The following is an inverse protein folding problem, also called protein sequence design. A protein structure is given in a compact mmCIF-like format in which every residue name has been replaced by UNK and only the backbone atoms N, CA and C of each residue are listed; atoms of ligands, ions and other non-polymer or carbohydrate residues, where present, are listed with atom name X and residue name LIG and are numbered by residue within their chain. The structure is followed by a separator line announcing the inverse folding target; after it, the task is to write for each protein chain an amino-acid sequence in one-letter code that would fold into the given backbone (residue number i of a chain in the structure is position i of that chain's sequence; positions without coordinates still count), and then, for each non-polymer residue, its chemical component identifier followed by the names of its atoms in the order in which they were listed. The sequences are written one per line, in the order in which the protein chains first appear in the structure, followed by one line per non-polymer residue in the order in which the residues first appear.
data_IF_523790261613
#
_entry.id   IF_523790261613
#
_cell.length_a   1.000
_cell.length_b   1.000
_cell.length_c   1.000
_cell.angle_alpha   90.00
_cell.angle_beta   90.00
_cell.angle_gamma   90.00
#
_symmetry.space_group_name_H-M   'P 1'
#
loop_
_entity.id
_entity.type
_entity.pdbx_description
1 polymer ?
#
# COMPACT_ATOMS: atom_id res chain seq x y z
N UNK A 1 2.25 -14.34 9.93
CA UNK A 1 1.59 -12.96 10.69
C UNK A 1 1.74 -11.77 9.69
N UNK A 2 0.74 -11.05 9.84
CA UNK A 2 0.59 -10.01 8.51
C UNK A 2 0.79 -8.31 9.51
N UNK A 3 2.13 -7.54 9.29
CA UNK A 3 1.82 -6.22 9.60
C UNK A 3 0.85 -5.52 9.02
N UNK A 4 0.54 -4.56 9.64
CA UNK A 4 -0.33 -3.23 8.88
C UNK A 4 0.80 -1.62 8.59
N UNK A 5 0.92 -1.76 7.52
CA UNK A 5 1.71 -0.76 7.27
C UNK A 5 1.30 0.36 6.62
N UNK A 6 0.97 1.74 7.33
CA UNK A 6 0.50 2.98 7.06
C UNK A 6 1.89 4.30 6.80
N UNK A 7 1.67 4.71 5.95
CA UNK A 7 2.44 6.15 5.39
C UNK A 7 1.88 7.24 5.42
N UNK A 8 1.94 8.75 6.45
CA UNK A 8 0.98 9.35 6.14
C UNK A 8 1.71 10.73 6.43
N UNK A 9 1.13 11.57 6.38
CA UNK A 9 1.88 12.73 6.76
C UNK A 9 1.12 14.00 7.41
N UNK A 10 1.15 15.25 7.37
CA UNK A 10 0.52 16.00 8.83
C UNK A 10 -0.65 16.58 8.24
N UNK A 11 -1.46 16.49 6.65
CA UNK A 11 -2.34 16.57 6.11
C UNK A 11 -3.82 15.61 6.61
N UNK A 12 -3.40 14.45 6.89
CA UNK A 12 -3.55 13.13 6.92
C UNK A 12 -3.80 13.22 8.05
N UNK A 13 -3.23 13.65 9.47
CA UNK A 13 -3.47 13.12 10.91
C UNK A 13 -4.75 12.50 11.14
N UNK A 14 -5.86 14.30 10.88
CA UNK A 14 -7.08 13.97 11.20
C UNK A 14 -7.76 12.64 10.62
N UNK A 15 -7.58 12.23 9.35
CA UNK A 15 -8.17 11.40 8.75
C UNK A 15 -7.04 9.83 9.56
N UNK A 16 -6.36 9.74 9.88
CA UNK A 16 -5.29 8.63 10.28
C UNK A 16 -6.11 7.86 11.62
N UNK A 17 -6.61 9.36 13.00
CA UNK A 17 -7.13 9.17 13.80
C UNK A 17 -8.26 8.56 13.62
N UNK A 18 -8.96 8.33 11.94
CA UNK A 18 -10.49 7.62 12.02
C UNK A 18 -9.84 6.02 11.46
N UNK A 19 -9.27 5.87 10.61
CA UNK A 19 -8.30 5.13 10.18
C UNK A 19 -8.28 4.02 11.54
N UNK A 20 -7.40 4.42 12.16
CA UNK A 20 -6.77 3.67 13.29
C UNK A 20 -7.74 3.30 14.79
N UNK A 21 -8.89 4.50 14.57
CA UNK A 21 -10.40 4.13 15.26
C UNK A 21 -10.82 2.83 14.70
N UNK A 22 -10.90 2.74 13.23
CA UNK A 22 -11.43 1.97 12.54
C UNK A 22 -10.79 0.46 12.51
N UNK A 23 -9.44 0.42 12.68
CA UNK A 23 -8.53 -0.53 12.57
C UNK A 23 -9.08 -1.09 13.96
N UNK A 24 -8.54 -0.53 14.84
CA UNK A 24 -9.40 -1.11 16.51
C UNK A 24 -10.69 -1.75 16.45
N UNK A 25 -11.75 -1.18 16.35
CA UNK A 25 -12.51 -1.93 16.11
C UNK A 25 -13.27 -2.76 15.49
N UNK A 26 -12.87 -3.00 14.03
CA UNK A 26 -13.17 -4.19 13.15
C UNK A 26 -12.03 -4.93 12.37
N UNK A 27 -10.61 -4.76 12.67
CA UNK A 27 -9.67 -5.23 12.08
C UNK A 27 -9.47 -6.41 13.76
N UNK A 28 -8.71 -7.45 12.82
CA UNK A 28 -8.27 -8.74 13.87
C UNK A 28 -7.50 -9.27 13.27
N UNK A 29 -6.12 -10.14 14.20
CA UNK A 29 -5.47 -11.11 13.14
C UNK A 29 -4.43 -10.62 12.72
N UNK A 30 -3.40 -9.15 13.10
CA UNK A 30 -2.42 -8.36 12.33
C UNK A 30 -1.52 -8.88 13.87
N UNK A 31 -0.35 -8.66 13.63
CA UNK A 31 0.69 -8.77 14.53
C UNK A 31 1.03 -7.51 15.39
N UNK A 32 1.28 -6.55 14.55
CA UNK A 32 1.78 -4.69 14.82
C UNK A 32 1.07 -3.78 13.98
N UNK A 33 0.98 -2.25 13.98
CA UNK A 33 0.09 -1.24 13.19
C UNK A 33 1.91 -0.49 13.10
N UNK A 34 2.70 -0.28 11.83
CA UNK A 34 3.77 0.30 11.74
C UNK A 34 3.16 1.58 11.05
N UNK A 35 3.66 2.78 11.60
CA UNK A 35 3.35 4.14 10.98
C UNK A 35 4.64 4.80 10.33
N UNK A 36 4.59 5.06 9.41
CA UNK A 36 5.69 6.31 8.81
C UNK A 36 5.19 7.21 8.64
N UNK A 37 6.43 8.41 9.16
CA UNK A 37 5.77 9.72 8.67
C UNK A 37 7.11 10.32 8.81
N UNK A 38 6.79 12.14 7.87
CA UNK A 38 8.10 12.63 7.84
C UNK A 38 8.48 13.14 9.67
N UNK A 39 9.86 13.67 9.25
CA UNK A 39 10.39 13.98 11.04
C UNK A 39 9.92 15.90 11.01
N UNK A 40 9.90 16.38 9.61
CA UNK A 40 9.31 17.60 9.63
C UNK A 40 7.99 18.03 11.00
N UNK A 41 6.78 16.47 10.45
CA UNK A 41 5.83 16.29 10.94
C UNK A 41 5.19 15.46 12.45
N UNK A 42 6.43 15.61 12.87
CA UNK A 42 6.66 14.51 14.17
C UNK A 42 5.76 15.00 15.73
N UNK A 43 6.44 16.63 15.90
CA UNK A 43 5.40 17.27 16.63
C UNK A 43 3.83 17.74 15.94
N UNK A 44 3.72 17.82 15.30
CA UNK A 44 1.99 17.72 15.18
C UNK A 44 1.35 16.39 14.76
N UNK A 45 1.93 15.39 14.60
CA UNK A 45 1.46 13.88 15.12
C UNK A 45 1.44 13.73 16.07
N UNK A 46 2.24 13.76 17.70
CA UNK A 46 1.95 14.09 18.79
C UNK A 46 0.91 14.72 19.53
N UNK A 47 0.43 15.45 18.80
CA UNK A 47 -0.19 16.51 18.87
C UNK A 47 -1.68 16.22 18.37
N UNK A 48 -1.84 15.70 17.55
CA UNK A 48 -3.05 15.10 16.63
C UNK A 48 -3.64 13.65 16.83
N UNK A 49 -2.57 12.56 16.88
CA UNK A 49 -2.96 11.48 16.80
C UNK A 49 -3.05 10.67 18.73
N UNK A 50 -3.97 10.24 18.34
CA UNK A 50 -4.00 10.06 19.76
C UNK A 50 -4.46 8.63 19.95
N UNK A 51 -4.19 7.17 19.91
CA UNK A 51 -4.54 5.83 20.16
C UNK A 51 -4.17 4.71 20.86
N UNK A 52 -4.74 4.17 21.58
CA UNK A 52 -4.60 3.00 22.91
C UNK A 52 -3.93 1.75 21.86
N UNK A 53 -3.70 1.58 20.38
CA UNK A 53 -3.02 0.78 19.63
C UNK A 53 -1.58 0.85 19.68
N UNK A 54 -1.26 -0.66 19.59
CA UNK A 54 0.29 -0.48 20.19
C UNK A 54 1.03 -0.03 18.14
N UNK A 55 1.38 0.70 18.24
CA UNK A 55 2.20 1.79 17.29
C UNK A 55 3.69 1.60 17.48
N UNK A 56 4.14 0.95 16.16
CA UNK A 56 5.19 1.12 15.82
C UNK A 56 5.83 2.32 14.98
N UNK A 57 6.14 4.03 15.64
CA UNK A 57 6.20 4.83 14.89
C UNK A 57 7.81 4.94 14.35
N UNK A 58 7.85 5.38 12.78
CA UNK A 58 9.12 5.47 12.33
C UNK A 58 8.94 6.68 11.77
N UNK A 59 10.23 7.27 11.88
CA UNK A 59 10.25 8.92 11.50
C UNK A 59 11.34 9.23 10.88
N UNK A 60 10.68 9.60 9.65
CA UNK A 60 11.62 9.74 7.98
C UNK A 60 12.05 11.43 7.86
N UNK A 61 13.18 11.86 7.19
CA UNK A 61 13.72 12.36 6.58
C UNK A 61 13.23 12.14 5.39
N UNK A 62 12.13 13.50 4.72
CA UNK A 62 11.65 13.67 4.25
C UNK A 62 12.05 14.50 2.88
N UNK A 63 12.20 14.76 1.47
CA UNK A 63 13.06 15.00 0.46
C UNK A 63 12.74 14.64 -1.34
N UNK A 64 13.06 15.98 -1.97
CA UNK A 64 12.21 15.76 -3.15
C UNK A 64 10.27 16.26 -3.01
N UNK A 65 9.97 15.38 -4.05
CA UNK A 65 8.63 15.36 -4.04
C UNK A 65 8.02 14.58 -3.49
N UNK A 66 6.95 14.90 -2.43
CA UNK A 66 6.13 14.27 -1.06
C UNK A 66 5.69 12.96 -1.52
N UNK A 67 4.78 13.13 -2.65
CA UNK A 67 4.29 11.79 -3.17
C UNK A 67 5.36 10.95 -3.89
N UNK A 68 5.81 11.62 -4.51
CA UNK A 68 6.87 10.41 -5.12
C UNK A 68 7.87 9.39 -3.81
N UNK A 69 7.95 10.41 -2.59
CA UNK A 69 8.83 9.75 -1.58
C UNK A 69 8.21 9.03 -0.51
N UNK A 70 6.65 9.12 -0.74
CA UNK A 70 5.59 8.43 -0.52
C UNK A 70 5.73 6.69 -0.98
N UNK A 71 6.00 6.75 -2.18
CA UNK A 71 5.83 5.71 -2.80
C UNK A 71 6.78 4.87 -2.66
N UNK A 72 8.42 5.73 -2.58
CA UNK A 72 9.33 4.90 -2.76
C UNK A 72 9.67 4.66 -1.06
N UNK A 73 8.65 5.13 -0.13
CA UNK A 73 8.40 4.84 1.29
C UNK A 73 7.59 3.14 1.51
N UNK A 74 7.16 3.18 0.45
CA UNK A 74 5.88 2.08 0.71
C UNK A 74 6.61 0.96 -0.07
N UNK A 75 7.33 1.12 -1.54
CA UNK A 75 8.27 0.07 -1.94
C UNK A 75 8.98 -0.36 -0.85
N UNK A 76 9.79 0.65 0.18
CA UNK A 76 11.02 -0.05 1.41
C UNK A 76 10.20 -0.63 2.45
N UNK A 77 8.51 -1.12 2.34
CA UNK A 77 8.22 -0.97 3.94
C UNK A 77 8.42 -2.41 4.44
N UNK A 78 9.45 -3.69 4.01
CA UNK A 78 10.10 -4.36 4.52
C UNK A 78 10.82 -4.01 5.43
N UNK A 79 11.85 -2.87 5.21
CA UNK A 79 12.67 -2.35 6.83
C UNK A 79 11.55 -1.85 7.95
N UNK A 80 10.50 -1.29 7.92
CA UNK A 80 10.27 -1.37 8.85
C UNK A 80 9.01 -2.35 9.61
N UNK A 81 8.79 -3.38 9.03
CA UNK A 81 7.79 -4.56 9.10
C UNK A 81 8.72 -5.96 9.27
N UNK A 82 8.67 -6.65 10.08
CA UNK A 82 9.22 -7.47 10.34
C UNK A 82 8.20 -9.42 9.98
N UNK A 83 6.81 -8.72 9.83
CA UNK A 83 6.26 -9.96 9.83
C UNK A 83 6.29 -10.43 8.43
N UNK A 84 5.99 -11.39 8.01
CA UNK A 84 5.85 -12.31 6.50
C UNK A 84 5.23 -11.48 5.66
N UNK A 85 3.81 -10.84 5.80
CA UNK A 85 3.49 -10.41 4.83
C UNK A 85 2.97 -9.04 5.62
N UNK A 86 2.82 -7.93 4.60
CA UNK A 86 2.71 -6.53 4.66
C UNK A 86 1.15 -6.35 4.35
N UNK A 87 0.43 -5.50 5.06
CA UNK A 87 -1.06 -4.76 5.05
C UNK A 87 -0.48 -3.71 4.60
N UNK A 88 -0.89 -3.12 3.26
CA UNK A 88 -0.83 -1.81 3.44
C UNK A 88 -2.30 -0.95 3.43
N UNK A 89 -2.35 0.12 4.33
CA UNK A 89 -3.48 0.95 4.68
C UNK A 89 -3.30 2.32 4.29
N UNK A 90 -3.82 3.19 3.51
CA UNK A 90 -3.72 4.27 3.45
C UNK A 90 -4.04 4.75 4.55
N UNK A 91 -3.97 6.01 4.95
CA UNK A 91 -4.11 6.80 6.24
C UNK A 91 -6.00 7.51 6.07
N UNK A 92 -6.00 7.88 5.12
CA UNK A 92 -7.76 7.73 4.79
C UNK A 92 -8.52 6.96 4.45
N UNK A 93 -8.21 5.72 4.91
CA UNK A 93 -8.82 4.44 4.37
C UNK A 93 -10.26 4.14 5.98
N UNK A 94 -11.04 4.09 5.71
CA UNK A 94 -11.63 3.23 6.81
C UNK A 94 -12.60 2.41 6.92
N UNK A 95 -12.24 1.12 7.53
CA UNK A 95 -13.01 0.11 8.43
C UNK A 95 -14.60 0.16 8.68
N UNK A 96 -15.42 -0.31 7.77
CA UNK A 96 -16.70 -0.31 8.74
C UNK A 96 -17.49 -1.78 8.86
N UNK A 97 -16.60 -3.00 8.42
CA UNK A 97 -16.75 -4.24 8.43
C UNK A 97 -16.13 -4.97 9.44
N UNK A 98 -16.14 -5.87 10.32
CA UNK A 98 -15.62 -6.72 10.67
C UNK A 98 -14.77 -7.63 10.12
N UNK A 99 -12.91 -7.65 10.13
CA UNK A 99 -12.57 -8.57 9.07
C UNK A 99 -11.98 -9.23 9.95
N UNK A 100 -11.15 -10.35 10.29
CA UNK A 100 -9.83 -10.71 10.45
C UNK A 100 -9.10 -11.03 8.82
N UNK A 101 -8.23 -10.30 9.35
CA UNK A 101 -6.88 -10.12 8.25
C UNK A 101 -6.65 -11.38 7.52
N UNK A 102 -6.23 -12.75 8.49
CA UNK A 102 -5.74 -13.70 8.00
C UNK A 102 -6.43 -14.11 7.10
N UNK A 103 -7.67 -14.30 7.08
CA UNK A 103 -8.72 -15.02 5.76
C UNK A 103 -8.42 -13.95 4.75
N UNK A 104 -7.70 -13.19 4.19
CA UNK A 104 -7.36 -12.72 3.36
C UNK A 104 -6.25 -12.88 3.05
N UNK A 105 -5.40 -14.35 3.32
CA UNK A 105 -4.01 -14.61 3.69
C UNK A 105 -4.89 -16.11 3.08
N UNK A 106 -4.89 -16.93 1.65
CA UNK A 106 -5.18 -18.53 1.96
C UNK A 106 -3.88 -19.11 1.45
N UNK A 107 -3.49 -20.22 2.32
CA UNK A 107 -2.36 -21.14 1.96
C UNK A 107 -1.25 -20.20 2.00
N UNK A 108 -1.07 -19.28 2.81
CA UNK A 108 0.33 -18.50 2.66
C UNK A 108 0.05 -17.40 1.40
N UNK A 109 -0.97 -17.49 0.30
CA UNK A 109 -1.00 -16.67 -0.55
C UNK A 109 -1.97 -15.62 -0.70
N UNK A 110 -1.55 -14.37 -0.48
CA UNK A 110 -2.57 -13.01 -0.59
C UNK A 110 -3.06 -12.86 -1.63
N UNK A 111 -4.45 -12.76 -1.93
CA UNK A 111 -5.35 -11.96 -2.94
C UNK A 111 -5.01 -11.07 -3.78
N UNK A 112 -4.59 -10.92 -4.61
CA UNK A 112 -4.06 -9.63 -5.39
C UNK A 112 -5.22 -9.47 -6.67
N UNK A 113 -6.31 -8.91 -6.38
CA UNK A 113 -6.92 -8.22 -8.21
C UNK A 113 -6.74 -7.50 -9.38
N UNK A 114 -6.77 -8.02 -9.74
CA UNK A 114 -6.51 -6.88 -11.37
C UNK A 114 -6.95 -7.49 -12.76
N UNK A 115 -7.01 -6.43 -13.29
CA UNK A 115 -8.02 -6.34 -14.52
C UNK A 115 -7.15 -5.51 -15.75
N UNK A 116 -7.56 -5.75 -17.07
CA UNK A 116 -6.67 -5.09 -18.28
C UNK A 116 -7.04 -4.30 -18.37
N UNK A 117 -5.71 -3.45 -18.72
CA UNK A 117 -5.94 -1.90 -18.57
C UNK A 117 -7.20 -1.11 -19.78
N UNK A 118 -7.24 -1.73 -20.52
CA UNK A 118 -8.19 -1.24 -21.78
C UNK A 118 -9.88 -1.27 -20.74
N UNK A 119 -9.63 -1.66 -19.71
CA UNK A 119 -11.04 -2.09 -19.11
C UNK A 119 -10.97 -0.94 -17.96
N UNK A 120 -9.86 0.12 -17.66
CA UNK A 120 -10.32 0.86 -16.05
C UNK A 120 -10.15 2.06 -15.91
N UNK A 121 -10.45 2.56 -17.28
CA UNK A 121 -10.92 3.96 -17.40
C UNK A 121 -9.62 5.20 -17.15
N UNK A 122 -9.93 6.17 -16.26
CA UNK A 122 -8.77 7.02 -15.68
C UNK A 122 -7.40 6.10 -15.00
N UNK A 123 -7.65 4.99 -14.64
CA UNK A 123 -6.37 4.02 -14.35
C UNK A 123 -5.16 3.84 -15.11
N UNK A 124 -5.82 4.02 -16.37
CA UNK A 124 -4.91 3.90 -17.53
C UNK A 124 -3.90 4.64 -17.38
N UNK A 125 -3.87 5.94 -16.77
CA UNK A 125 -2.62 6.53 -16.57
C UNK A 125 -1.70 5.86 -15.47
N UNK A 126 -1.90 4.87 -15.11
CA UNK A 126 -0.58 4.48 -14.20
C UNK A 126 0.42 3.39 -14.63
N UNK A 127 0.18 2.92 -16.49
CA UNK A 127 -0.01 2.16 -17.72
C UNK A 127 1.97 2.23 -17.74
N UNK A 128 2.02 3.66 -17.90
CA UNK A 128 3.64 4.07 -18.74
C UNK A 128 4.17 3.71 -17.46
N UNK A 129 4.26 4.37 -16.09
CA UNK A 129 5.12 4.42 -15.50
C UNK A 129 5.21 3.02 -14.63
N UNK A 130 4.28 2.13 -14.53
CA UNK A 130 4.76 1.17 -14.37
C UNK A 130 5.45 0.19 -15.27
N UNK A 131 5.24 0.29 -16.90
CA UNK A 131 6.10 -0.38 -17.88
C UNK A 131 8.02 0.48 -17.74
N UNK A 132 7.41 1.31 -17.67
CA UNK A 132 9.03 2.12 -17.03
C UNK A 132 9.74 1.37 -16.13
N UNK A 133 8.77 1.24 -14.58
CA UNK A 133 9.21 0.59 -13.82
C UNK A 133 9.86 -1.29 -13.93
N UNK A 134 8.73 -1.79 -14.89
CA UNK A 134 9.10 -3.15 -15.31
C UNK A 134 10.10 -3.49 -16.40
N UNK A 135 10.74 -2.37 -16.98
CA UNK A 135 11.16 -2.37 -17.93
C UNK A 135 10.93 -3.44 -19.31
N UNK A 136 9.31 -3.51 -19.02
CA UNK A 136 8.72 -4.55 -20.42
C UNK A 136 6.97 -3.40 -20.27
N UNK A 137 6.36 -4.26 -21.42
CA UNK A 137 5.04 -4.15 -21.32
C UNK A 137 4.00 -4.84 -20.29
N UNK A 138 3.37 -3.82 -19.89
CA UNK A 138 2.24 -4.00 -18.60
C UNK A 138 0.94 -4.03 -19.35
N UNK A 139 -0.20 -5.15 -18.97
CA UNK A 139 -1.42 -5.61 -19.59
C UNK A 139 -2.18 -5.32 -18.65
N UNK A 140 -1.87 -5.48 -17.03
CA UNK A 140 -2.72 -5.37 -16.32
C UNK A 140 -2.77 -4.23 -14.88
N UNK A 141 -3.55 -4.08 -14.60
CA UNK A 141 -3.66 -2.92 -13.52
C UNK A 141 -3.89 -3.81 -12.35
N UNK A 142 -3.46 -3.79 -10.99
CA UNK A 142 -3.45 -4.36 -9.63
C UNK A 142 -4.28 -3.85 -8.70
N UNK A 143 -4.32 -2.89 -8.79
CA UNK A 143 -4.64 -1.65 -7.61
C UNK A 143 -6.73 -1.75 -7.45
N UNK A 144 -6.85 -2.80 -7.79
CA UNK A 144 -8.72 -3.13 -7.97
C UNK A 144 -9.56 -2.79 -6.64
N UNK A 145 -8.48 -3.51 -5.69
CA UNK A 145 -9.04 -3.55 -4.21
C UNK A 145 -8.37 -3.07 -3.11
N UNK A 146 -8.30 -2.01 -2.14
CA UNK A 146 -7.75 -1.78 -1.06
C UNK A 146 -8.77 -2.21 0.19
N UNK A 147 -7.47 -2.85 1.22
CA UNK A 147 -6.00 -3.04 1.44
C UNK A 147 -5.30 -3.95 0.29
N UNK A 148 -3.83 -3.99 0.09
CA UNK A 148 -3.47 -4.62 -0.54
C UNK A 148 -2.27 -5.55 0.61
N UNK A 149 -2.05 -6.55 0.48
CA UNK A 149 -1.17 -7.46 1.23
C UNK A 149 -0.04 -8.17 0.30
N UNK A 150 1.84 -7.92 0.62
CA UNK A 150 2.35 -8.33 0.43
C UNK A 150 3.20 -9.15 0.50
N UNK A 151 3.72 -9.94 0.31
CA UNK A 151 5.20 -10.64 1.03
C UNK A 151 6.03 -9.95 0.96
N UNK A 152 6.65 -9.61 2.33
CA UNK A 152 7.80 -9.12 2.38
C UNK A 152 9.15 -9.34 1.26
N UNK A 153 9.35 -10.70 1.20
CA UNK A 153 10.24 -11.35 0.34
C UNK A 153 10.07 -10.41 -1.00
N UNK A 154 9.19 -10.17 -1.20
CA UNK A 154 8.40 -9.69 -2.79
C UNK A 154 9.69 -7.95 -2.71
N UNK A 155 8.86 -7.49 -1.70
CA UNK A 155 9.80 -6.23 -1.62
C UNK A 155 11.40 -6.23 -1.28
N UNK A 156 11.80 -7.19 -0.76
CA UNK A 156 13.00 -7.51 -0.49
C UNK A 156 14.07 -7.85 -1.92
N UNK A 157 13.19 -8.60 -2.61
CA UNK A 157 14.00 -9.49 -3.87
C UNK A 157 14.22 -7.85 -4.66
N UNK A 158 12.55 -7.34 -4.76
CA UNK A 158 12.72 -6.07 -5.46
C UNK A 158 13.72 -5.09 -5.39
N UNK A 159 13.86 -4.72 -4.08
CA UNK A 159 15.48 -3.77 -3.78
C UNK A 159 16.34 -4.09 -4.13
N UNK A 160 16.70 -5.81 -3.62
CA UNK A 160 17.88 -6.85 -3.98
C UNK A 160 18.46 -6.52 -5.50
N UNK A 161 17.79 -6.56 -6.71
CA UNK A 161 17.19 -6.52 -7.69
C UNK A 161 17.58 -5.17 -8.28
N UNK A 162 16.84 -4.20 -7.87
CA UNK A 162 16.92 -2.50 -8.13
C UNK A 162 17.69 -1.68 -7.56
N UNK A 163 19.08 -1.70 -7.44
CA UNK A 163 19.59 -1.25 -6.39
C UNK A 163 19.69 0.77 -7.01
N UNK A 164 19.08 0.97 -7.98
CA UNK A 164 18.51 2.70 -8.07
C UNK A 164 17.03 2.61 -7.64
N UNK A 165 16.54 2.00 -6.93
CA UNK A 165 15.06 2.02 -7.06
C UNK A 165 14.53 3.32 -6.42
N UNK A 166 14.86 3.82 -5.43
CA UNK A 166 15.14 5.06 -4.88
C UNK A 166 14.99 6.13 -5.63
N UNK A 167 16.07 6.37 -6.58
CA UNK A 167 16.21 7.25 -8.03
C UNK A 167 15.60 6.78 -9.03
N UNK A 168 15.17 5.51 -9.33
CA UNK A 168 14.11 5.42 -10.09
C UNK A 168 12.87 6.07 -10.08
N UNK A 169 12.03 5.41 -8.57
CA UNK A 169 10.93 6.26 -8.10
C UNK A 169 10.90 7.99 -8.03
N UNK A 170 11.91 8.31 -7.18
CA UNK A 170 12.02 10.34 -6.90
C UNK A 170 12.06 10.75 -8.54
N UNK A 171 12.79 9.86 -9.67
CA UNK A 171 12.88 10.86 -11.08
C UNK A 171 11.58 10.49 -11.85
N UNK A 172 10.77 9.99 -11.63
CA UNK A 172 9.85 9.25 -12.41
C UNK A 172 8.46 10.23 -12.78
N UNK A 173 8.36 11.12 -11.91
CA UNK A 173 7.52 12.12 -12.41
C UNK A 173 6.25 11.75 -12.19
N UNK A 174 5.93 10.57 -11.78
CA UNK A 174 4.74 9.76 -11.84
C UNK A 174 4.96 8.17 -11.34
N UNK A 175 4.50 7.84 -9.99
CA UNK A 175 4.56 6.46 -10.02
C UNK A 175 3.19 5.99 -9.28
N UNK A 176 3.08 4.51 -9.28
CA UNK A 176 2.48 3.75 -8.39
C UNK A 176 2.73 2.69 -7.57
N UNK A 177 2.93 2.71 -6.73
CA UNK A 177 3.40 1.36 -6.17
C UNK A 177 3.47 0.10 -5.94
N UNK A 178 1.42 0.12 -5.82
CA UNK A 178 0.71 -1.21 -5.88
C UNK A 178 0.61 -1.73 -6.98
N UNK A 179 0.78 -0.77 -8.24
CA UNK A 179 1.20 -1.46 -9.35
C UNK A 179 2.17 -1.91 -9.87
N UNK A 180 3.02 -1.32 -9.61
CA UNK A 180 4.27 -1.87 -9.20
C UNK A 180 5.33 -3.04 -8.86
N UNK A 181 4.69 -3.07 -7.46
CA UNK A 181 4.53 -4.17 -6.92
C UNK A 181 3.50 -5.55 -7.28
N UNK A 182 1.78 -5.28 -7.85
CA UNK A 182 1.28 -6.39 -8.42
C UNK A 182 1.91 -7.31 -9.41
N UNK A 183 2.47 -6.00 -10.82
CA UNK A 183 3.25 -6.21 -11.92
C UNK A 183 4.24 -7.46 -11.29
N UNK A 184 5.34 -6.48 -10.84
CA UNK A 184 6.37 -7.64 -10.29
C UNK A 184 6.42 -8.94 -9.75
N UNK A 185 4.93 -9.35 -8.92
CA UNK A 185 4.37 -10.19 -7.85
C UNK A 185 3.98 -11.28 -8.99
N UNK A 186 3.27 -10.82 -9.93
CA UNK A 186 2.68 -11.25 -10.78
C UNK A 186 3.48 -12.01 -12.71
N UNK A 187 5.08 -11.59 -12.52
CA UNK A 187 5.66 -12.02 -13.43
C UNK A 187 6.59 -12.87 -12.70
N UNK A 188 6.87 -12.49 -11.58
CA UNK A 188 8.24 -13.31 -11.03
C UNK A 188 7.75 -14.31 -9.71
N UNK A 189 6.53 -13.53 -8.66
CA UNK A 189 6.28 -14.58 -7.83
C UNK A 189 4.86 -14.66 -8.18
N UNK A 190 4.31 -15.17 -9.07
CA UNK A 190 2.74 -15.72 -9.15
C UNK A 190 2.86 -16.74 -8.39
N UNK A 191 3.82 -18.10 -8.03
CA UNK A 191 3.55 -19.06 -7.31
C UNK A 191 3.15 -18.30 -5.44
N UNK A 192 3.27 -17.37 -5.41
CA UNK A 192 3.36 -16.77 -3.86
C UNK A 192 1.83 -16.29 -3.78
N UNK A 193 1.11 -15.53 -4.79
CA UNK A 193 -0.28 -14.97 -4.65
C UNK A 193 -1.39 -15.76 -4.97
N UNK A 194 -2.35 -15.63 -5.24
CA UNK A 194 -3.93 -15.75 -5.47
C UNK A 194 -3.94 -14.36 -6.47
N UNK A 195 -4.02 -14.78 -7.72
CA UNK A 195 -4.02 -13.48 -8.58
C UNK A 195 -5.30 -13.68 -9.24
N UNK A 196 -6.41 -12.62 -9.03
CA UNK A 196 -7.94 -12.88 -9.80
C UNK A 196 -8.18 -12.07 -10.57
N UNK A 197 -8.80 -12.47 -12.05
CA UNK A 197 -9.00 -11.84 -12.92
C UNK A 197 -10.49 -11.33 -12.57
N UNK A 198 -10.48 -9.73 -12.78
CA UNK A 198 -11.69 -9.03 -12.55
C UNK A 198 -12.56 -8.48 -14.07
N UNK A 199 -11.85 -8.49 -14.96
CA UNK A 199 -12.41 -8.24 -16.42
C UNK A 199 -13.46 -8.30 -16.58
N UNK A 200 -14.42 -9.51 -15.80
CA UNK A 200 -16.17 -9.39 -16.12
C UNK A 200 -17.13 -9.57 -15.16
N UNK A 201 -15.98 -9.10 -13.64
CA UNK A 201 -16.77 -8.69 -12.81
C UNK A 201 -17.87 -7.14 -12.65
N UNK A 202 -18.87 -7.47 -12.78
CA UNK A 202 -19.91 -6.10 -12.68
C UNK A 202 -19.82 -5.66 -11.57
N UNK A 203 -19.25 -5.75 -10.46
CA UNK A 203 -18.65 -5.15 -8.97
C UNK A 203 -17.64 -5.57 -8.19
N UNK A 204 -16.31 -5.15 -7.99
CA UNK A 204 -15.60 -5.58 -7.03
C UNK A 204 -15.99 -4.66 -5.56
N UNK A 205 -16.33 -5.56 -4.38
CA UNK A 205 -16.48 -5.36 -3.48
C UNK A 205 -15.02 -4.66 -2.24
N UNK A 206 -15.57 -3.33 -1.98
CA UNK A 206 -14.33 -2.77 -1.39
C UNK A 206 -14.26 -3.51 -0.05
N UNK A 207 -13.25 -3.96 0.61
CA UNK A 207 -12.95 -3.70 2.16
C UNK A 207 -13.24 -2.51 2.96
N UNK A 208 -12.64 -2.05 2.65
CA UNK A 208 -12.78 0.05 3.36
C UNK A 208 -13.22 0.82 2.30
N UNK A 209 -13.72 1.80 3.12
CA UNK A 209 -13.92 2.88 2.14
C UNK A 209 -12.76 3.90 2.49
N UNK A 210 -12.69 4.19 1.12
CA UNK A 210 -11.49 5.30 1.40
C UNK A 210 -11.99 6.75 1.14
N UNK A 211 -11.78 7.98 1.75
CA UNK A 211 -11.90 8.81 1.84
C UNK A 211 -11.00 9.77 0.87
N UNK A 212 -10.42 10.23 -0.35
CA UNK A 212 -10.00 10.97 -1.00
C UNK A 212 -9.27 11.94 -0.61
N UNK A 213 -8.39 12.15 0.26
CA UNK A 213 -7.81 13.19 0.88
C UNK A 213 -7.43 14.51 -0.03
N UNK A 214 -7.49 14.17 -1.02
CA UNK A 214 -7.00 15.71 -1.88
C UNK A 214 -8.47 15.88 -3.25
N UNK A 215 -9.57 15.08 -2.36
CA UNK A 215 -10.86 16.06 -3.27
C UNK A 215 -11.57 16.57 -2.02
N UNK A 216 -10.71 16.92 -1.03
CA UNK A 216 -11.56 18.10 -0.32
C UNK A 216 -10.99 19.44 -0.75
N UNK A 217 -12.01 20.15 -0.66
CA UNK A 217 -11.99 21.90 -1.04
C UNK A 217 -12.03 21.95 0.55
#
# INVERSE_FOLDING_TARGET
MIDIFIKSYYKDFKMLNYCLKSIEKYLTGYNKIVIVIPKKDYQIYQSIVHTELPIELHVVEEYGDGYLYQQFIKMTAYKYCDSQFIMYVDSDCIFDKHINIQSLVSNGQPEILYTHYSKVGDAICWKQCTERFMNDTVHFEFMRRLPLIYHRETLETIHNLEPNLESLVMNSGRFSEFNALGAWAFVHHKDKYRFENTDNWQYVEPLNIQLWSHCRN
#
